data_IF_628224925633
#
_entry.id   IF_628224925633
#
_cell.length_a   1.000
_cell.length_b   1.000
_cell.length_c   1.000
_cell.angle_alpha   90.00
_cell.angle_beta   90.00
_cell.angle_gamma   90.00
#
_symmetry.space_group_name_H-M   'P 1'
#
loop_
_entity.id
_entity.type
_entity.pdbx_description
1 polymer ?
#
# COMPACT_ATOMS: atom_id res chain seq x y z
N UNK A 1 13.40 13.70 6.36
CA UNK A 1 13.85 12.22 6.29
C UNK A 1 15.14 12.07 5.55
N UNK A 2 15.89 11.18 6.23
CA UNK A 2 16.94 10.57 5.62
C UNK A 2 16.56 9.96 4.33
N UNK A 3 17.91 9.90 3.40
CA UNK A 3 17.56 8.90 2.27
C UNK A 3 17.44 7.73 2.39
N UNK A 4 18.14 6.75 3.76
CA UNK A 4 17.49 5.55 4.19
C UNK A 4 15.73 5.27 4.30
N UNK A 5 15.15 6.47 5.12
CA UNK A 5 14.42 6.75 6.20
C UNK A 5 13.06 7.00 4.20
N UNK A 6 13.89 7.22 3.03
CA UNK A 6 12.78 7.72 1.81
C UNK A 6 12.88 6.18 1.35
N UNK A 7 14.11 5.14 1.17
CA UNK A 7 13.93 4.36 0.59
C UNK A 7 13.19 2.84 1.23
N UNK A 8 13.17 3.39 3.28
CA UNK A 8 12.37 1.99 3.72
C UNK A 8 10.74 2.48 3.64
N UNK A 9 10.31 3.67 3.26
CA UNK A 9 9.16 4.08 3.17
C UNK A 9 8.62 3.36 2.03
N UNK A 10 9.48 3.82 0.36
CA UNK A 10 8.86 3.22 -0.93
C UNK A 10 9.59 1.50 -0.46
N UNK A 11 9.76 0.97 -0.19
CA UNK A 11 10.10 -0.49 0.04
C UNK A 11 8.27 -1.13 0.75
N UNK A 12 7.98 -0.16 1.86
CA UNK A 12 6.64 -0.14 2.69
C UNK A 12 5.76 0.02 1.61
N UNK A 13 5.82 0.92 0.65
CA UNK A 13 4.91 1.24 -0.22
C UNK A 13 4.74 0.04 -0.69
N UNK A 14 5.35 -0.69 -1.50
CA UNK A 14 5.86 -1.81 -2.33
C UNK A 14 4.97 -3.05 -1.94
N UNK A 15 5.44 -3.32 -0.82
CA UNK A 15 4.85 -4.14 -0.19
C UNK A 15 3.44 -4.12 0.36
N UNK A 16 2.92 -3.45 1.06
CA UNK A 16 1.47 -2.56 0.37
C UNK A 16 0.61 -2.91 -0.42
N UNK A 17 1.27 -2.20 -1.71
CA UNK A 17 0.54 -2.86 -2.60
C UNK A 17 0.59 -4.11 -3.83
N UNK A 18 1.56 -4.95 -3.07
CA UNK A 18 1.10 -5.99 -3.46
C UNK A 18 0.37 -7.09 -2.33
N UNK A 19 0.20 -6.60 -1.09
CA UNK A 19 -0.31 -7.06 0.12
C UNK A 19 -2.00 -6.75 -0.59
N UNK A 20 -2.35 -5.23 -0.89
CA UNK A 20 -3.51 -4.80 -1.52
C UNK A 20 -4.14 -5.86 -2.66
N UNK A 21 -2.85 -5.96 -3.51
CA UNK A 21 -3.28 -6.72 -4.75
C UNK A 21 -3.83 -8.27 -4.57
N UNK A 22 -3.06 -9.39 -3.68
CA UNK A 22 -3.58 -10.54 -2.84
C UNK A 22 -5.07 -10.49 -2.14
N UNK A 23 -4.87 -9.40 -1.48
CA UNK A 23 -6.12 -9.27 -0.71
C UNK A 23 -7.77 -9.37 -1.66
N UNK A 24 -7.39 -8.37 -2.72
CA UNK A 24 -8.00 -7.92 -3.98
C UNK A 24 -8.87 -9.16 -4.54
N UNK A 25 -7.61 -9.89 -5.03
CA UNK A 25 -7.85 -11.56 -5.74
C UNK A 25 -9.12 -12.49 -4.47
N UNK A 26 -8.00 -12.29 -3.05
CA UNK A 26 -9.42 -12.99 -2.16
C UNK A 26 -10.65 -12.65 -1.96
N UNK A 27 -10.92 -11.87 -2.24
CA UNK A 27 -12.35 -10.63 -1.92
C UNK A 27 -13.09 -10.95 -3.71
N UNK A 28 -12.48 -11.06 -4.37
CA UNK A 28 -13.10 -11.24 -5.71
C UNK A 28 -13.25 -12.99 -5.85
N UNK A 29 -12.44 -13.94 -5.20
CA UNK A 29 -12.75 -15.08 -5.95
C UNK A 29 -13.71 -15.54 -4.27
N UNK A 30 -14.08 -14.83 -3.69
CA UNK A 30 -15.16 -15.49 -2.76
C UNK A 30 -16.47 -15.19 -2.66
N UNK A 31 -17.17 -16.15 -2.96
CA UNK A 31 -18.40 -16.49 -3.14
C UNK A 31 -19.49 -15.48 -1.83
N UNK A 32 -18.73 -15.65 -0.78
CA UNK A 32 -19.10 -14.42 0.71
C UNK A 32 -18.35 -13.53 0.65
N UNK A 33 -18.84 -12.38 0.15
CA UNK A 33 -18.50 -11.17 0.99
C UNK A 33 -18.22 -11.30 2.57
N UNK A 34 -17.00 -11.15 2.75
CA UNK A 34 -16.35 -10.74 4.36
C UNK A 34 -16.02 -9.33 4.75
N UNK A 35 -17.00 -9.05 5.38
CA UNK A 35 -16.68 -7.90 6.05
C UNK A 35 -15.56 -7.14 6.46
N UNK A 36 -15.20 -8.41 7.28
CA UNK A 36 -13.85 -8.37 8.01
C UNK A 36 -11.92 -8.24 6.52
N UNK A 37 -13.02 -8.66 5.64
CA UNK A 37 -12.17 -8.65 4.31
C UNK A 37 -11.88 -7.54 3.83
N UNK A 38 -13.03 -6.81 3.80
CA UNK A 38 -12.62 -5.05 3.29
C UNK A 38 -12.18 -4.20 3.44
N UNK A 39 -12.25 -4.52 5.49
CA UNK A 39 -12.10 -3.72 6.29
C UNK A 39 -10.61 -3.90 6.33
N UNK A 40 -9.88 -4.96 6.24
CA UNK A 40 -8.51 -5.00 6.08
C UNK A 40 -8.02 -4.91 4.53
N UNK A 41 -8.81 -4.45 3.70
CA UNK A 41 -8.43 -3.31 2.48
C UNK A 41 -8.70 -2.64 2.86
N UNK A 42 -9.52 -2.25 3.49
CA UNK A 42 -9.26 -0.61 3.97
C UNK A 42 -8.50 -0.06 4.51
N UNK A 43 -8.18 -1.07 5.95
CA UNK A 43 -6.79 -0.44 6.44
C UNK A 43 -5.24 -0.17 5.90
N UNK A 44 -5.29 -1.43 4.38
CA UNK A 44 -4.30 -1.33 3.67
C UNK A 44 -4.20 -0.40 2.77
N UNK A 45 -5.25 -0.13 2.47
CA UNK A 45 -5.39 1.47 1.46
C UNK A 45 -4.92 3.01 2.11
N UNK A 46 -5.40 2.98 3.59
CA UNK A 46 -5.26 4.05 4.13
C UNK A 46 -3.74 3.88 4.50
N UNK A 47 -3.10 2.92 5.04
CA UNK A 47 -1.60 2.67 5.22
C UNK A 47 -0.63 3.49 3.84
N UNK A 48 -1.14 3.22 2.80
CA UNK A 48 -0.60 3.29 1.51
C UNK A 48 -0.88 5.13 1.52
N UNK A 49 -1.99 5.35 1.61
CA UNK A 49 -1.98 6.69 1.37
C UNK A 49 -1.11 7.64 2.59
N UNK A 50 -0.83 7.02 3.35
CA UNK A 50 -0.21 7.61 4.65
C UNK A 50 1.25 7.57 3.66
N UNK A 51 1.52 6.77 3.51
CA UNK A 51 3.34 6.25 2.98
C UNK A 51 3.54 7.30 1.65
N UNK A 52 2.08 7.61 0.87
CA UNK A 52 2.78 8.14 -0.60
C UNK A 52 2.36 9.10 0.42
N UNK A 53 1.65 10.26 1.55
CA UNK A 53 1.31 11.79 1.61
C UNK A 53 3.06 12.04 2.52
N UNK A 54 3.50 10.93 3.20
CA UNK A 54 5.21 11.11 4.07
C UNK A 54 5.84 11.32 2.62
N UNK A 55 6.33 10.56 1.71
CA UNK A 55 6.95 10.75 0.63
C UNK A 55 6.57 12.05 -0.23
N UNK A 56 5.50 12.53 -0.37
CA UNK A 56 5.14 13.70 -0.87
C UNK A 56 5.76 15.14 0.18
N UNK A 57 5.84 14.92 1.50
CA UNK A 57 5.89 16.23 1.80
C UNK A 57 7.55 15.82 2.29
N UNK A 58 8.26 14.70 1.66
CA UNK A 58 9.18 14.91 1.92
C UNK A 58 10.18 15.22 0.55
N UNK A 59 9.20 16.08 -0.37
CA UNK A 59 9.39 16.19 -1.63
C UNK A 59 10.18 14.89 -2.86
N UNK A 60 9.81 13.61 -2.62
CA UNK A 60 10.24 12.74 -3.01
C UNK A 60 8.70 11.70 -3.23
N UNK A 61 8.01 12.25 -4.10
CA UNK A 61 6.33 11.24 -4.24
C UNK A 61 7.13 9.75 -4.76
N UNK A 62 6.59 9.58 -4.18
CA UNK A 62 6.75 7.25 -4.80
C UNK A 62 5.90 7.21 -6.63
N UNK A 63 7.28 6.58 -7.14
CA UNK A 63 7.20 6.92 -8.72
C UNK A 63 7.51 5.00 -8.71
N UNK A 64 6.34 4.22 -9.14
CA UNK A 64 6.44 2.91 -9.53
C UNK A 64 8.25 2.51 -10.46
N UNK A 65 8.25 1.69 -9.64
CA UNK A 65 9.98 1.19 -10.80
C UNK A 65 9.35 0.24 -11.89
N UNK A 66 9.96 0.85 -13.08
CA UNK A 66 9.84 0.36 -14.22
C UNK A 66 10.04 -1.11 -14.86
N UNK A 67 8.89 -1.64 -15.32
CA UNK A 67 8.83 -2.82 -15.15
C UNK A 67 9.04 -3.48 -16.77
#
# INVERSE_FOLDING_TARGET
MTPDEIETLNRARDSLARQRGALAKRIGASDVAAPSAAEDLTRILLAIEAVDRALVDAGRPYTPPEH
#
